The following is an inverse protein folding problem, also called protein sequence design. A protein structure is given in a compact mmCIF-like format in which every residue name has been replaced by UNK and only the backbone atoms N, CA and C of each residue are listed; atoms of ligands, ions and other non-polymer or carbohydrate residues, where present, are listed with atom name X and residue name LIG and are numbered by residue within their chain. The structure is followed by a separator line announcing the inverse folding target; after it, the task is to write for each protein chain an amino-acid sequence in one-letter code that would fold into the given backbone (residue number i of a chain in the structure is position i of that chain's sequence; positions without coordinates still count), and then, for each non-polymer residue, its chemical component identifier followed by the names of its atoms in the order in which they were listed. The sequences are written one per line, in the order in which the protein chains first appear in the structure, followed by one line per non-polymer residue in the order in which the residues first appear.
data_IF_948251551540
#
_entry.id   IF_948251551540
#
_cell.length_a   1.000
_cell.length_b   1.000
_cell.length_c   1.000
_cell.angle_alpha   90.00
_cell.angle_beta   90.00
_cell.angle_gamma   90.00
#
_symmetry.space_group_name_H-M   'P 1'
#
loop_
_entity.id
_entity.type
_entity.pdbx_description
1 polymer ?
#
# COMPACT_ATOMS: atom_id res chain seq x y z
N UNK A 1 93.51 29.12 -2.66
CA UNK A 1 92.12 29.34 -1.42
C UNK A 1 90.59 29.13 -2.46
N UNK A 2 90.34 27.86 -2.58
CA UNK A 2 89.32 27.78 -3.57
C UNK A 2 88.12 27.01 -2.37
N UNK A 3 87.35 28.06 -2.25
CA UNK A 3 85.77 27.55 -1.53
C UNK A 3 84.86 26.69 -2.57
N UNK A 4 84.36 25.63 -2.70
CA UNK A 4 83.90 24.71 -3.18
C UNK A 4 82.20 25.21 -2.62
N UNK A 5 80.80 25.73 -3.59
CA UNK A 5 79.73 25.74 -2.99
C UNK A 5 79.11 24.28 -3.61
N UNK A 6 78.56 23.67 -2.68
CA UNK A 6 77.90 22.50 -2.84
C UNK A 6 76.19 23.21 -2.52
N UNK A 7 75.29 23.15 -3.71
CA UNK A 7 74.11 23.65 -4.18
C UNK A 7 73.54 22.36 -3.69
N UNK A 8 72.58 22.20 -2.87
CA UNK A 8 71.87 20.68 -2.43
C UNK A 8 70.37 21.56 -2.56
N UNK A 9 69.87 20.78 -3.94
CA UNK A 9 69.01 20.87 -4.43
C UNK A 9 67.56 19.77 -4.23
N UNK A 10 66.63 20.28 -3.54
CA UNK A 10 66.02 19.65 -2.19
C UNK A 10 64.62 19.65 -3.70
N UNK A 11 64.26 18.88 -4.17
CA UNK A 11 63.41 17.87 -5.11
C UNK A 11 61.98 17.62 -4.26
N UNK A 12 60.99 18.29 -4.20
CA UNK A 12 59.85 18.21 -3.46
C UNK A 12 58.74 17.77 -5.06
N UNK A 13 58.73 16.20 -4.13
CA UNK A 13 57.18 15.29 -4.99
C UNK A 13 56.15 15.46 -4.38
N UNK A 14 56.17 16.06 -5.44
CA UNK A 14 54.27 16.57 -5.65
C UNK A 14 53.46 14.94 -5.41
N UNK A 15 53.18 14.35 -4.78
CA UNK A 15 52.44 13.04 -5.26
C UNK A 15 51.20 13.63 -5.43
N UNK A 16 50.55 14.06 -6.31
CA UNK A 16 48.89 14.04 -6.62
C UNK A 16 48.42 12.26 -6.16
N UNK A 17 47.37 12.85 -5.57
CA UNK A 17 46.50 11.75 -4.82
C UNK A 17 45.33 12.01 -6.12
N UNK A 18 45.36 11.10 -7.04
CA UNK A 18 43.79 10.98 -7.81
C UNK A 18 43.36 10.25 -7.13
N UNK A 19 42.41 10.55 -6.22
CA UNK A 19 41.26 10.27 -5.50
C UNK A 19 40.45 9.03 -7.33
N UNK A 20 40.65 8.09 -7.52
CA UNK A 20 39.74 7.61 -8.51
C UNK A 20 38.63 7.47 -7.53
N UNK A 21 37.59 8.52 -8.44
CA UNK A 21 36.09 8.30 -8.55
C UNK A 21 35.51 6.75 -8.51
N UNK A 22 35.82 6.01 -7.56
CA UNK A 22 35.43 5.00 -7.77
C UNK A 22 33.74 4.90 -8.65
N UNK A 23 33.06 4.86 -9.40
CA UNK A 23 31.65 5.08 -10.51
C UNK A 23 31.48 3.64 -10.00
N UNK A 24 30.25 4.41 -8.74
CA UNK A 24 29.36 3.55 -8.48
C UNK A 24 28.32 2.55 -9.53
N UNK A 25 28.35 1.54 -9.63
CA UNK A 25 28.16 0.58 -10.28
C UNK A 25 26.40 0.72 -10.37
N UNK A 26 26.01 1.34 -11.45
CA UNK A 26 24.32 1.86 -11.06
C UNK A 26 23.28 0.88 -11.05
N UNK A 27 22.43 1.26 -9.89
CA UNK A 27 21.29 0.20 -9.10
C UNK A 27 20.51 0.03 -10.71
N UNK A 28 20.03 -1.20 -10.43
CA UNK A 28 19.15 -1.21 -10.73
C UNK A 28 17.87 -1.64 -10.31
N UNK A 29 16.65 -1.27 -10.23
CA UNK A 29 15.43 -1.34 -8.98
C UNK A 29 14.67 -2.27 -10.38
N UNK A 30 14.11 -3.05 -10.27
CA UNK A 30 12.92 -4.48 -11.13
C UNK A 30 12.00 -3.38 -10.38
N UNK A 31 10.46 -2.81 -10.83
CA UNK A 31 9.33 -2.65 -10.45
C UNK A 31 8.53 -3.83 -11.33
N UNK A 32 7.77 -4.37 -10.52
CA UNK A 32 6.56 -5.62 -10.69
C UNK A 32 5.70 -5.44 -10.23
N UNK A 33 4.92 -4.89 -11.05
CA UNK A 33 3.30 -4.86 -10.84
C UNK A 33 1.81 -5.81 -11.37
N UNK A 34 1.06 -5.95 -10.49
CA UNK A 34 0.00 -6.54 -11.83
C UNK A 34 -0.86 -5.69 -12.84
N UNK A 35 -1.15 -4.88 -12.22
CA UNK A 35 -1.55 -3.55 -12.87
C UNK A 35 -1.27 -2.13 -11.74
N UNK A 36 -0.88 -1.03 -13.05
CA UNK A 36 -0.62 0.27 -12.52
C UNK A 36 -2.16 1.74 -12.09
N UNK A 37 -2.19 0.97 -11.37
CA UNK A 37 -3.59 1.88 -10.78
C UNK A 37 -2.88 3.54 -9.93
N UNK A 38 -3.90 3.95 -8.86
CA UNK A 38 -3.41 5.18 -8.38
C UNK A 38 -2.62 4.90 -7.17
N UNK A 39 -3.17 3.61 -6.50
CA UNK A 39 -2.12 3.02 -5.35
C UNK A 39 -0.79 2.90 -5.67
N UNK A 40 -0.52 1.83 -6.32
CA UNK A 40 0.92 1.33 -7.25
C UNK A 40 1.42 2.75 -8.00
N UNK A 41 0.71 3.50 -8.55
CA UNK A 41 1.56 4.65 -9.20
C UNK A 41 1.97 5.67 -7.78
N UNK A 42 1.16 6.00 -6.12
CA UNK A 42 1.34 6.40 -5.31
C UNK A 42 2.81 5.68 -4.92
N UNK A 43 2.92 4.51 -4.64
CA UNK A 43 4.07 4.14 -3.98
C UNK A 43 5.29 3.91 -4.73
N UNK A 44 4.98 4.07 -6.22
CA UNK A 44 6.29 4.48 -6.71
C UNK A 44 7.12 5.71 -6.42
N UNK A 45 5.47 6.30 -6.40
CA UNK A 45 5.79 8.04 -6.09
C UNK A 45 6.90 8.03 -5.45
N UNK A 46 6.23 7.72 -4.16
CA UNK A 46 6.74 7.84 -2.41
C UNK A 46 8.28 6.83 -2.73
N UNK A 47 8.87 5.87 -3.29
CA UNK A 47 9.12 4.93 -3.38
C UNK A 47 10.60 5.98 -4.28
N UNK A 48 10.33 6.44 -5.30
CA UNK A 48 11.15 7.46 -6.32
C UNK A 48 11.81 8.77 -5.73
N UNK A 49 10.80 9.36 -4.75
CA UNK A 49 11.03 10.62 -3.66
C UNK A 49 12.03 9.98 -2.52
N UNK A 50 11.52 8.89 -1.91
CA UNK A 50 12.52 8.41 -0.75
C UNK A 50 13.85 8.24 -1.18
N UNK A 51 14.10 7.40 -2.58
CA UNK A 51 15.28 7.41 -2.83
C UNK A 51 16.00 8.50 -3.82
N UNK A 52 15.32 9.65 -3.98
CA UNK A 52 15.79 10.40 -4.27
C UNK A 52 16.32 11.67 -2.91
N UNK A 53 15.90 11.65 -1.51
CA UNK A 53 16.32 12.13 -1.04
C UNK A 53 17.51 10.79 -0.03
N UNK A 54 17.61 9.88 -0.59
CA UNK A 54 19.05 9.19 -0.20
C UNK A 54 20.29 9.33 -1.15
N UNK A 55 20.08 10.19 -2.41
CA UNK A 55 20.78 10.70 -2.94
C UNK A 55 20.86 10.16 -4.47
N UNK A 56 19.82 8.87 -4.52
CA UNK A 56 19.98 8.43 -6.10
C UNK A 56 19.25 9.37 -7.05
N UNK A 57 19.32 9.24 -7.98
CA UNK A 57 19.10 10.19 -9.45
C UNK A 57 18.98 8.74 -10.28
N UNK A 58 17.75 9.20 -10.78
CA UNK A 58 17.26 7.97 -11.75
C UNK A 58 18.00 8.74 -13.32
N UNK A 59 18.07 7.75 -13.82
CA UNK A 59 18.89 8.00 -15.31
C UNK A 59 20.84 7.82 -15.39
N UNK A 60 21.03 8.27 -13.52
CA UNK A 60 22.17 8.61 -13.41
C UNK A 60 23.02 7.46 -12.82
N UNK A 61 22.73 7.20 -11.61
CA UNK A 61 23.24 6.32 -10.79
C UNK A 61 22.00 5.41 -10.79
N UNK A 62 21.03 5.56 -10.47
CA UNK A 62 19.75 4.28 -10.36
C UNK A 62 18.95 4.18 -11.90
N UNK A 63 18.29 3.20 -12.15
CA UNK A 63 17.08 2.67 -13.09
C UNK A 63 16.50 2.06 -12.65
N UNK A 64 14.91 1.91 -13.16
CA UNK A 64 13.93 1.36 -12.66
C UNK A 64 13.64 0.70 -14.14
N UNK A 65 13.52 -0.41 -14.00
CA UNK A 65 12.96 -1.63 -15.03
C UNK A 65 11.55 -2.01 -14.35
N UNK A 66 10.81 -1.85 -14.99
CA UNK A 66 9.32 -1.62 -14.65
C UNK A 66 8.58 -3.12 -15.96
N UNK A 67 7.47 -3.48 -14.94
CA UNK A 67 7.13 -4.91 -16.09
C UNK A 67 5.74 -4.52 -14.89
N UNK A 68 4.79 -4.33 -15.96
CA UNK A 68 3.24 -3.81 -15.66
C UNK A 68 2.78 -4.72 -16.51
N UNK A 69 2.28 -5.71 -15.90
CA UNK A 69 1.11 -6.78 -16.59
C UNK A 69 -0.10 -7.29 -17.21
N UNK A 70 -0.79 -5.24 -17.08
CA UNK A 70 -1.90 -4.80 -17.04
C UNK A 70 -3.06 -6.31 -16.93
N UNK A 71 -3.29 -6.40 -15.19
CA UNK A 71 -4.10 -7.36 -14.99
C UNK A 71 -3.86 -8.68 -14.90
N UNK A 72 -3.26 -9.21 -16.32
CA UNK A 72 -2.94 -10.42 -16.68
C UNK A 72 -2.01 -11.27 -15.55
N UNK A 73 -2.27 -12.15 -14.56
CA UNK A 73 -1.73 -12.43 -13.21
C UNK A 73 -0.93 -13.61 -13.87
N UNK A 74 -1.39 -14.29 -15.05
CA UNK A 74 -0.19 -15.39 -15.51
C UNK A 74 1.13 -14.94 -15.82
N UNK A 75 1.23 -13.74 -16.82
CA UNK A 75 2.34 -12.93 -17.02
C UNK A 75 3.02 -12.76 -15.73
N UNK A 76 2.46 -12.58 -14.14
CA UNK A 76 3.68 -12.18 -13.50
C UNK A 76 4.85 -12.72 -13.05
N UNK A 77 4.77 -13.99 -13.26
CA UNK A 77 6.21 -15.14 -13.30
C UNK A 77 7.13 -15.04 -14.20
N UNK A 78 6.76 -15.07 -15.14
CA UNK A 78 7.48 -14.58 -16.70
C UNK A 78 8.44 -13.37 -16.54
N UNK A 79 7.48 -11.91 -16.17
CA UNK A 79 8.05 -10.81 -16.05
C UNK A 79 9.05 -10.41 -14.69
N UNK A 80 8.78 -11.11 -13.55
CA UNK A 80 9.62 -11.31 -12.60
C UNK A 80 11.25 -11.78 -13.46
N UNK A 81 11.13 -13.01 -14.01
CA UNK A 81 11.96 -13.63 -14.98
C UNK A 81 12.89 -12.64 -15.68
N UNK A 82 11.78 -11.73 -16.56
CA UNK A 82 12.32 -10.71 -17.22
C UNK A 82 13.69 -9.87 -16.73
N UNK A 83 12.94 -9.71 -15.39
CA UNK A 83 13.76 -8.63 -14.28
C UNK A 83 14.99 -9.39 -14.23
N UNK A 84 14.71 -10.04 -13.71
CA UNK A 84 16.16 -10.99 -13.10
C UNK A 84 17.46 -11.39 -14.35
N UNK A 85 16.79 -11.69 -15.17
CA UNK A 85 17.86 -11.68 -16.68
C UNK A 85 18.04 -9.95 -16.98
N UNK A 86 18.02 -8.89 -16.28
CA UNK A 86 18.65 -7.75 -16.59
C UNK A 86 19.07 -7.22 -15.24
N UNK A 87 19.95 -8.63 -14.63
CA UNK A 87 20.71 -7.93 -12.99
C UNK A 87 19.91 -6.81 -12.43
N UNK A 88 19.03 -7.17 -12.03
CA UNK A 88 18.28 -5.80 -11.09
C UNK A 88 19.03 -6.25 -9.70
N UNK A 89 19.29 -5.58 -9.02
CA UNK A 89 20.09 -5.49 -7.65
C UNK A 89 18.96 -5.56 -6.37
N UNK A 90 17.61 -5.68 -6.90
CA UNK A 90 16.53 -5.87 -6.05
C UNK A 90 15.02 -5.76 -6.79
N UNK A 91 14.40 -6.21 -6.19
CA UNK A 91 12.48 -6.30 -6.47
C UNK A 91 11.65 -5.49 -6.01
N UNK A 92 11.36 -4.15 -6.43
CA UNK A 92 10.06 -3.86 -5.72
C UNK A 92 8.78 -4.57 -6.14
N UNK A 93 8.12 -4.69 -5.51
CA UNK A 93 6.13 -5.47 -5.57
C UNK A 93 5.36 -4.38 -4.84
N UNK A 94 4.01 -4.43 -5.52
CA UNK A 94 3.10 -3.83 -4.97
C UNK A 94 1.92 -4.86 -4.75
N UNK A 95 1.35 -5.68 -3.88
CA UNK A 95 0.46 -6.52 -3.72
C UNK A 95 0.64 -7.89 -3.61
N UNK A 96 -0.12 -8.59 -3.39
CA UNK A 96 0.51 -10.19 -2.78
C UNK A 96 0.81 -10.98 -3.96
N UNK A 97 -0.10 -10.91 -5.28
CA UNK A 97 0.34 -11.79 -6.39
C UNK A 97 1.69 -11.36 -6.68
N UNK A 98 2.28 -10.16 -7.11
CA UNK A 98 3.59 -9.71 -7.70
C UNK A 98 4.19 -10.14 -7.24
N UNK A 99 4.53 -9.81 -5.16
CA UNK A 99 5.11 -10.55 -4.64
C UNK A 99 5.07 -12.10 -4.71
N UNK A 100 4.17 -12.29 -4.42
CA UNK A 100 4.65 -14.47 -4.59
C UNK A 100 5.52 -14.48 -5.70
N UNK A 101 4.86 -13.96 -7.01
CA UNK A 101 5.07 -14.40 -8.75
C UNK A 101 7.02 -13.80 -8.28
N UNK A 102 7.53 -12.82 -7.68
CA UNK A 102 8.45 -12.51 -7.31
C UNK A 102 9.12 -13.99 -6.46
N UNK A 103 8.64 -14.06 -5.53
CA UNK A 103 9.55 -14.80 -4.54
C UNK A 103 9.61 -16.52 -5.38
N UNK A 104 8.64 -16.55 -6.32
CA UNK A 104 8.47 -17.80 -7.29
C UNK A 104 9.95 -17.64 -7.63
N UNK A 105 10.50 -16.62 -8.31
CA UNK A 105 11.23 -16.64 -9.44
C UNK A 105 12.32 -16.62 -8.89
N UNK A 106 12.59 -15.84 -7.74
CA UNK A 106 13.81 -16.14 -6.85
C UNK A 106 14.07 -15.82 -5.18
N UNK A 107 14.90 -16.72 -4.94
CA UNK A 107 15.40 -16.98 -3.67
C UNK A 107 16.60 -15.90 -3.21
N UNK A 108 17.21 -15.59 -4.04
CA UNK A 108 18.13 -14.93 -4.00
C UNK A 108 17.99 -13.58 -4.03
N UNK A 109 18.03 -12.70 -4.97
CA UNK A 109 17.30 -11.34 -5.19
C UNK A 109 16.74 -10.43 -4.35
N UNK A 110 16.93 -9.79 -3.76
CA UNK A 110 15.93 -9.15 -2.48
C UNK A 110 14.93 -8.83 -2.88
N UNK A 111 13.55 -8.59 -2.70
CA UNK A 111 12.89 -8.16 -2.79
C UNK A 111 11.70 -7.47 -1.70
N UNK A 112 11.37 -5.98 -2.02
CA UNK A 112 10.97 -5.27 -0.97
C UNK A 112 9.41 -5.03 -1.83
N UNK A 113 8.69 -5.31 -0.65
CA UNK A 113 7.27 -5.17 -0.76
C UNK A 113 6.23 -4.21 -0.55
N UNK A 114 5.22 -3.45 -0.71
CA UNK A 114 4.05 -2.79 -0.20
C UNK A 114 2.49 -3.62 -0.37
N UNK A 115 2.53 -3.59 0.76
CA UNK A 115 0.90 -4.50 0.77
C UNK A 115 0.18 -3.90 1.99
N UNK A 116 -1.08 -3.26 1.83
CA UNK A 116 -2.14 -2.59 2.82
C UNK A 116 -2.75 -4.19 3.14
N UNK A 117 -2.63 -5.02 3.38
CA UNK A 117 -3.10 -6.14 4.10
C UNK A 117 -2.16 -6.65 5.11
N UNK A 118 -2.54 -7.90 6.00
CA UNK A 118 -1.47 -8.47 6.89
C UNK A 118 -1.03 -9.70 5.72
N UNK A 119 0.86 -8.85 5.90
CA UNK A 119 1.55 -10.13 5.07
C UNK A 119 1.00 -11.81 5.59
N UNK A 120 1.09 -11.81 6.71
CA UNK A 120 0.57 -13.69 7.01
C UNK A 120 -0.69 -13.70 6.67
N UNK A 121 -1.65 -13.49 6.70
CA UNK A 121 -3.04 -13.70 5.74
C UNK A 121 -3.17 -14.01 4.72
N UNK A 122 -2.17 -13.06 4.13
CA UNK A 122 -1.72 -13.53 2.52
C UNK A 122 -0.38 -14.58 2.31
N UNK A 123 -0.37 -14.73 3.06
CA UNK A 123 0.66 -16.30 3.40
C UNK A 123 2.16 -15.46 2.31
N UNK A 124 2.37 -14.69 2.77
CA UNK A 124 4.14 -13.98 2.33
C UNK A 124 4.85 -14.16 3.47
N UNK A 125 4.33 -14.42 4.69
CA UNK A 125 5.16 -15.01 5.73
C UNK A 125 4.55 -15.76 6.53
N UNK A 126 5.31 -16.64 7.26
CA UNK A 126 4.55 -17.77 8.20
C UNK A 126 3.92 -16.77 9.07
N UNK A 127 2.85 -17.91 9.99
CA UNK A 127 2.35 -17.57 10.99
C UNK A 127 2.97 -16.90 12.42
N UNK A 128 4.19 -17.97 12.65
CA UNK A 128 5.63 -17.26 13.56
C UNK A 128 6.07 -16.46 13.16
N UNK A 129 5.69 -15.27 12.09
CA UNK A 129 6.63 -13.99 11.46
C UNK A 129 7.77 -14.62 10.74
N UNK A 130 7.94 -16.01 10.66
CA UNK A 130 9.06 -15.69 9.69
C UNK A 130 9.23 -15.49 8.44
N UNK A 131 9.91 -14.60 7.65
CA UNK A 131 9.93 -14.15 6.49
C UNK A 131 10.87 -15.26 5.70
N UNK A 132 10.42 -15.54 4.64
CA UNK A 132 11.97 -15.53 3.22
C UNK A 132 12.79 -14.90 3.24
N UNK A 133 14.09 -15.54 2.95
CA UNK A 133 15.52 -14.57 3.58
C UNK A 133 15.92 -13.73 2.66
N UNK A 134 14.90 -13.63 1.23
CA UNK A 134 14.96 -12.78 0.24
C UNK A 134 13.91 -11.29 0.62
N UNK A 135 12.93 -11.83 1.23
CA UNK A 135 11.88 -10.48 1.35
C UNK A 135 12.20 -9.99 2.94
N UNK A 136 11.43 -8.22 2.37
CA UNK A 136 11.40 -7.23 3.52
C UNK A 136 9.94 -6.42 2.47
N UNK A 137 9.57 -5.63 3.22
CA UNK A 137 8.52 -4.63 2.74
C UNK A 137 8.25 -3.79 4.20
N UNK A 138 7.01 -3.08 3.34
CA UNK A 138 6.25 -2.57 4.71
C UNK A 138 4.68 -2.99 4.40
N UNK A 139 4.03 -3.10 5.00
CA UNK A 139 2.91 -3.98 5.70
C UNK A 139 2.11 -2.97 6.14
N UNK A 140 0.54 -2.76 5.79
CA UNK A 140 -0.35 -1.50 6.98
C UNK A 140 -1.01 -2.37 7.46
N UNK A 141 -1.09 -3.86 7.55
CA UNK A 141 -2.25 -4.30 8.22
C UNK A 141 -3.57 -3.84 8.79
N UNK A 142 -4.32 -3.96 7.60
CA UNK A 142 -5.26 -3.08 7.53
C UNK A 142 -6.28 -3.28 8.58
N UNK A 143 -6.82 -4.31 8.88
CA UNK A 143 -7.57 -5.02 9.52
C UNK A 143 -7.49 -4.18 10.79
N UNK A 144 -6.42 -3.93 11.63
CA UNK A 144 -6.19 -2.91 12.94
C UNK A 144 -6.74 -1.75 12.87
N UNK A 145 -7.36 -0.87 11.63
CA UNK A 145 -7.64 0.63 11.29
C UNK A 145 -9.32 0.46 11.31
N UNK A 146 -9.63 -0.71 11.57
CA UNK A 146 -11.31 -0.77 11.58
C UNK A 146 -12.23 -0.13 12.64
N UNK A 147 -11.40 -0.37 14.06
CA UNK A 147 -12.09 0.70 14.97
C UNK A 147 -11.86 2.02 14.72
N UNK A 148 -10.67 2.56 14.18
CA UNK A 148 -10.39 3.99 13.80
C UNK A 148 -11.32 4.16 12.71
N UNK A 149 -11.46 3.52 11.28
CA UNK A 149 -12.76 3.76 10.68
C UNK A 149 -14.34 4.04 11.20
N UNK A 150 -14.71 3.11 11.98
CA UNK A 150 -15.99 3.07 12.88
C UNK A 150 -15.62 4.56 13.33
N UNK A 151 -15.22 4.85 13.98
CA UNK A 151 -14.83 6.16 14.54
C UNK A 151 -15.26 7.65 14.03
N UNK A 152 -14.50 7.57 12.61
CA UNK A 152 -14.61 8.38 11.49
C UNK A 152 -15.81 8.63 10.91
N UNK A 153 -16.19 7.15 11.08
CA UNK A 153 -17.60 6.69 10.33
C UNK A 153 -18.86 7.82 11.08
N UNK A 154 -18.90 7.36 12.29
CA UNK A 154 -19.55 8.13 13.33
C UNK A 154 -19.70 9.70 13.03
N UNK A 155 -18.20 10.42 12.99
CA UNK A 155 -17.49 11.42 13.36
C UNK A 155 -18.49 12.32 12.16
N UNK A 156 -17.98 11.76 10.65
CA UNK A 156 -18.89 11.90 9.25
C UNK A 156 -20.10 11.74 9.70
N UNK A 157 -20.93 10.89 9.61
CA UNK A 157 -22.21 10.89 9.88
C UNK A 157 -22.55 11.15 11.68
N UNK A 158 -22.91 12.06 12.47
CA UNK A 158 -23.16 11.75 14.05
C UNK A 158 -24.10 11.08 14.16
N UNK A 159 -25.14 10.93 13.34
CA UNK A 159 -27.02 10.30 13.24
C UNK A 159 -26.84 8.93 13.06
N UNK A 160 -25.56 8.32 12.72
CA UNK A 160 -25.23 6.95 12.76
C UNK A 160 -25.33 5.94 13.72
N UNK A 161 -26.58 5.18 13.52
CA UNK A 161 -27.23 4.60 14.76
C UNK A 161 -26.59 2.82 14.48
N UNK A 162 -26.60 2.76 12.83
CA UNK A 162 -26.56 1.11 12.52
C UNK A 162 -25.40 1.07 11.44
N UNK A 163 -24.78 -0.10 11.34
CA UNK A 163 -23.99 -0.31 10.60
C UNK A 163 -24.17 -1.44 9.71
N UNK A 164 -24.52 -1.11 7.84
CA UNK A 164 -24.43 -2.64 7.25
C UNK A 164 -23.09 -3.49 6.92
N UNK A 165 -22.34 -4.21 7.33
CA UNK A 165 -21.59 -5.30 7.41
C UNK A 165 -21.91 -6.81 6.13
N UNK A 166 -21.24 -6.63 5.44
CA UNK A 166 -21.23 -8.02 4.28
C UNK A 166 -19.53 -8.40 3.95
N UNK A 167 -19.82 -9.48 4.82
CA UNK A 167 -19.12 -10.82 4.61
C UNK A 167 -18.98 -11.83 3.74
N UNK A 168 -17.75 -12.25 3.37
CA UNK A 168 -18.12 -13.76 2.66
C UNK A 168 -17.85 -14.62 3.82
N UNK A 169 -19.27 -15.87 3.68
CA UNK A 169 -19.26 -16.70 4.61
C UNK A 169 -18.37 -18.11 4.44
N UNK A 170 -17.59 -17.83 3.22
CA UNK A 170 -16.73 -19.24 3.08
C UNK A 170 -15.66 -18.69 3.07
N UNK A 171 -15.37 -17.45 3.65
CA UNK A 171 -13.62 -17.18 4.27
C UNK A 171 -14.04 -16.85 5.80
N UNK A 172 -13.30 -17.43 6.16
CA UNK A 172 -12.79 -17.77 8.20
C UNK A 172 -12.60 -16.49 8.95
N UNK A 173 -11.42 -15.68 7.69
CA UNK A 173 -10.85 -14.43 7.83
C UNK A 173 -11.92 -13.17 7.65
N UNK A 174 -12.52 -13.17 6.69
CA UNK A 174 -14.17 -12.15 6.18
C UNK A 174 -14.73 -12.08 7.80
N UNK A 175 -15.12 -13.31 8.03
CA UNK A 175 -15.95 -13.44 9.34
C UNK A 175 -15.61 -12.89 10.34
N UNK A 176 -14.30 -14.12 10.87
CA UNK A 176 -13.40 -13.10 12.21
C UNK A 176 -13.54 -11.56 12.25
N UNK A 177 -13.21 -11.08 10.69
CA UNK A 177 -13.19 -9.64 10.73
C UNK A 177 -14.48 -8.48 11.35
N UNK A 178 -15.74 -9.69 10.84
CA UNK A 178 -16.85 -8.82 11.55
C UNK A 178 -17.35 -8.90 12.81
N UNK A 179 -16.76 -10.01 13.07
CA UNK A 179 -16.97 -10.37 14.70
C UNK A 179 -16.16 -8.86 15.21
N UNK A 180 -15.06 -8.69 15.19
CA UNK A 180 -14.08 -7.99 15.21
C UNK A 180 -14.79 -6.62 15.51
N UNK A 181 -14.93 -6.36 13.74
CA UNK A 181 -16.19 -4.99 14.02
C UNK A 181 -17.19 -4.62 15.16
N UNK A 182 -18.06 -6.02 15.21
CA UNK A 182 -19.20 -5.52 15.50
C UNK A 182 -18.85 -5.52 17.28
N UNK A 183 -17.67 -5.89 17.92
CA UNK A 183 -17.42 -5.97 18.90
C UNK A 183 -17.07 -4.19 19.14
N UNK A 184 -16.32 -3.55 17.80
CA UNK A 184 -16.10 -2.17 17.88
C UNK A 184 -17.31 -1.19 17.93
N UNK A 185 -18.12 -1.98 17.18
CA UNK A 185 -18.94 -1.07 17.14
C UNK A 185 -20.13 -0.97 18.27
N UNK A 186 -20.50 -2.00 18.81
CA UNK A 186 -21.11 -1.87 20.19
C UNK A 186 -20.42 -1.09 21.11
N UNK A 187 -19.13 -0.86 21.17
CA UNK A 187 -18.35 0.02 22.07
C UNK A 187 -18.83 1.35 21.52
N UNK A 188 -19.01 1.94 20.47
CA UNK A 188 -19.34 3.14 19.82
C UNK A 188 -21.04 3.37 19.91
N UNK A 189 -21.65 2.28 20.77
CA UNK A 189 -22.89 2.37 20.69
C UNK A 189 -23.97 2.08 19.09
N UNK A 190 -23.06 1.78 18.24
CA UNK A 190 -23.52 1.46 17.10
C UNK A 190 -23.69 -0.09 16.58
N UNK A 191 -25.46 -0.66 15.92
CA UNK A 191 -25.89 -1.72 15.73
C UNK A 191 -24.96 -2.02 14.54
N UNK A 192 -24.12 -3.22 14.72
CA UNK A 192 -23.46 -4.05 13.66
C UNK A 192 -24.74 -5.00 13.10
N UNK A 193 -25.09 -5.04 11.95
CA UNK A 193 -25.66 -6.06 10.89
C UNK A 193 -24.80 -6.28 9.82
N UNK A 194 -24.55 -8.20 10.20
CA UNK A 194 -23.79 -8.95 9.64
C UNK A 194 -24.23 -9.94 8.41
N UNK A 195 -23.99 -9.40 7.18
CA UNK A 195 -24.79 -10.53 6.41
C UNK A 195 -23.53 -11.52 5.72
N UNK A 196 -23.33 -12.63 5.60
CA UNK A 196 -23.00 -13.63 5.37
C UNK A 196 -23.15 -14.17 4.04
N UNK A 197 -22.85 -13.50 3.22
CA UNK A 197 -22.59 -13.55 1.93
C UNK A 197 -21.91 -14.92 0.65
N UNK A 198 -22.13 -15.03 0.35
CA UNK A 198 -21.61 -17.07 -0.85
C UNK A 198 -21.49 -16.51 -2.11
N UNK A 199 -22.05 -15.65 -2.57
CA UNK A 199 -21.84 -15.46 -4.03
C UNK A 199 -22.03 -13.87 -4.56
N UNK A 200 -21.59 -13.72 -5.59
CA UNK A 200 -22.06 -12.49 -5.89
C UNK A 200 -23.60 -12.22 -5.97
N UNK A 201 -24.43 -12.86 -6.27
CA UNK A 201 -26.09 -12.82 -6.95
C UNK A 201 -26.36 -12.79 -5.99
N UNK A 202 -26.09 -13.30 -4.64
CA UNK A 202 -26.66 -13.13 -2.79
C UNK A 202 -26.42 -12.05 -2.67
N UNK A 203 -25.01 -11.37 -3.00
CA UNK A 203 -24.50 -10.06 -2.52
C UNK A 203 -25.77 -8.96 -3.41
N UNK A 204 -26.11 -9.23 -5.05
CA UNK A 204 -26.81 -8.73 -5.14
C UNK A 204 -28.11 -8.42 -4.86
N UNK A 205 -28.70 -9.27 -4.58
CA UNK A 205 -30.01 -9.90 -4.03
C UNK A 205 -30.23 -9.13 -2.76
N UNK A 206 -28.98 -9.64 -1.72
CA UNK A 206 -28.93 -9.13 -0.41
C UNK A 206 -29.14 -6.95 -0.27
N UNK A 207 -27.72 -6.54 -1.12
CA UNK A 207 -28.01 -5.27 -1.28
C UNK A 207 -29.03 -4.53 -1.79
N UNK A 208 -30.00 -5.77 -2.54
CA UNK A 208 -31.25 -5.14 -3.14
C UNK A 208 -32.26 -5.43 -2.40
N UNK A 209 -32.48 -5.96 -1.27
CA UNK A 209 -32.76 -5.91 0.11
C UNK A 209 -33.35 -5.03 1.15
N UNK A 210 -31.96 -4.48 1.59
CA UNK A 210 -31.70 -3.51 2.20
C UNK A 210 -32.34 -1.85 1.96
N UNK A 211 -33.11 -1.61 2.90
CA UNK A 211 -33.70 -0.29 2.87
C UNK A 211 -32.78 0.95 3.11
N UNK A 212 -32.96 1.71 2.72
CA UNK A 212 -32.25 3.18 2.59
C UNK A 212 -32.90 3.80 4.50
N UNK A 213 -32.12 3.67 5.46
CA UNK A 213 -33.02 4.16 6.48
C UNK A 213 -31.85 5.33 7.23
N UNK A 214 -32.69 6.52 7.61
CA UNK A 214 -31.79 7.41 8.32
C UNK A 214 -31.03 6.74 9.76
N UNK A 215 -29.87 6.70 9.89
CA UNK A 215 -28.68 6.68 10.38
C UNK A 215 -28.37 5.35 10.51
N UNK A 216 -28.05 4.97 9.19
CA UNK A 216 -27.89 3.55 8.59
C UNK A 216 -26.45 3.66 7.59
N UNK A 217 -25.77 3.00 7.71
CA UNK A 217 -24.48 2.69 6.77
C UNK A 217 -23.76 1.87 6.19
N UNK A 218 -23.08 1.93 5.37
CA UNK A 218 -22.33 0.70 4.66
C UNK A 218 -20.55 0.95 5.49
N UNK A 219 -20.48 -0.65 6.18
CA UNK A 219 -19.14 -0.59 6.29
C UNK A 219 -18.51 -1.54 5.94
N UNK A 220 -17.02 -1.59 4.54
CA UNK A 220 -16.68 -2.27 3.82
C UNK A 220 -15.73 -2.89 5.18
N UNK A 221 -15.59 -4.66 4.50
CA UNK A 221 -14.70 -5.62 4.85
C UNK A 221 -13.85 -5.79 3.42
N UNK A 222 -12.53 -5.51 3.36
CA UNK A 222 -11.40 -6.18 2.58
C UNK A 222 -12.38 -7.77 2.25
N UNK A 223 -12.55 -8.08 1.10
CA UNK A 223 -12.60 -8.71 0.67
C UNK A 223 -12.82 -9.22 -1.11
N UNK A 224 -12.51 -9.67 -1.90
CA UNK A 224 -12.37 -10.22 -3.50
C UNK A 224 -13.87 -9.97 -3.63
N UNK A 225 -14.80 -10.42 -3.26
CA UNK A 225 -16.42 -10.95 -3.72
C UNK A 225 -16.55 -9.30 -3.70
N UNK A 226 -16.40 -8.78 -2.17
CA UNK A 226 -17.09 -6.87 -2.98
C UNK A 226 -16.49 -6.18 -3.25
N UNK A 227 -15.02 -6.44 -3.91
CA UNK A 227 -14.19 -5.71 -4.53
C UNK A 227 -14.79 -5.91 -6.24
N UNK A 228 -15.02 -7.12 -6.69
CA UNK A 228 -15.60 -7.55 -8.00
C UNK A 228 -17.15 -6.77 -7.99
N UNK A 229 -17.86 -6.77 -7.44
CA UNK A 229 -19.14 -6.19 -7.43
C UNK A 229 -19.41 -4.85 -6.70
N UNK A 230 -18.58 -4.07 -6.78
CA UNK A 230 -18.11 -2.57 -5.95
C UNK A 230 -19.00 -1.81 -6.65
N UNK A 231 -19.06 -1.71 -8.06
CA UNK A 231 -19.91 -1.06 -8.86
C UNK A 231 -21.22 -1.14 -8.58
N UNK A 232 -21.82 -2.26 -8.70
CA UNK A 232 -23.29 -2.61 -7.89
C UNK A 232 -23.27 -1.74 -6.38
N UNK A 233 -22.34 -2.33 -5.51
CA UNK A 233 -22.39 -1.77 -4.02
C UNK A 233 -22.33 -0.30 -4.29
N UNK A 234 -21.83 0.17 -4.96
CA UNK A 234 -22.04 2.42 -4.96
C UNK A 234 -23.01 2.63 -5.60
N UNK A 235 -23.43 2.27 -7.01
CA UNK A 235 -24.95 2.39 -7.53
C UNK A 235 -26.04 1.94 -6.61
N UNK A 236 -25.76 1.25 -5.94
CA UNK A 236 -27.14 0.88 -4.81
C UNK A 236 -27.42 1.26 -3.78
N UNK A 237 -25.88 1.94 -2.65
CA UNK A 237 -25.50 2.41 -1.93
C UNK A 237 -26.45 4.40 -1.80
N UNK A 238 -25.52 4.75 -3.71
CA UNK A 238 -26.54 6.09 -3.69
C UNK A 238 -27.85 5.95 -3.84
N UNK A 239 -28.27 4.95 -4.37
CA UNK A 239 -29.44 5.00 -5.22
C UNK A 239 -30.14 5.22 -3.53
N UNK A 240 -29.82 4.37 -2.77
CA UNK A 240 -30.76 4.10 -1.43
C UNK A 240 -30.20 5.77 -0.06
N UNK A 241 -29.44 6.64 -0.55
CA UNK A 241 -28.77 6.99 0.23
C UNK A 241 -27.83 6.86 1.36
N UNK A 242 -27.62 5.80 1.12
CA UNK A 242 -26.69 4.91 2.11
C UNK A 242 -25.00 5.55 2.11
N UNK A 243 -24.63 6.22 3.35
CA UNK A 243 -23.20 6.54 3.57
C UNK A 243 -22.59 5.22 3.55
N UNK A 244 -21.14 5.28 2.98
CA UNK A 244 -20.13 4.06 2.67
C UNK A 244 -18.65 4.45 3.08
N UNK A 245 -18.16 3.96 4.12
CA UNK A 245 -17.10 3.60 5.07
C UNK A 245 -16.24 2.57 4.15
N UNK A 246 -15.25 3.00 3.77
CA UNK A 246 -14.30 1.78 2.75
C UNK A 246 -12.45 2.19 3.24
N UNK A 247 -11.97 1.33 3.18
CA UNK A 247 -10.33 1.00 3.61
C UNK A 247 -9.17 1.60 2.81
N UNK A 248 -9.92 2.74 1.73
CA UNK A 248 -8.47 2.77 0.89
C UNK A 248 -9.22 3.99 -0.31
N UNK A 249 -7.92 4.72 -0.24
CA UNK A 249 -8.51 6.04 -1.37
C UNK A 249 -9.05 5.70 -2.49
N UNK A 250 -8.90 4.57 -3.13
CA UNK A 250 -9.26 3.83 -4.37
C UNK A 250 -11.05 3.74 -4.41
N UNK A 251 -11.59 3.28 -3.43
CA UNK A 251 -12.82 2.96 -3.22
C UNK A 251 -13.56 4.17 -3.17
N UNK A 252 -12.94 5.41 -2.48
CA UNK A 252 -13.34 6.65 -2.62
C UNK A 252 -13.77 7.61 -3.68
N UNK A 253 -12.64 7.13 -4.83
CA UNK A 253 -12.53 7.70 -5.51
C UNK A 253 -13.56 6.61 -6.82
N UNK A 254 -13.57 5.93 -6.85
CA UNK A 254 -14.74 4.88 -7.29
C UNK A 254 -16.40 5.50 -6.95
N UNK A 255 -16.45 5.92 -5.63
CA UNK A 255 -17.93 6.60 -5.31
C UNK A 255 -18.20 6.25 -4.04
N UNK A 256 -17.39 5.60 -3.08
CA UNK A 256 -17.38 5.69 -1.54
C UNK A 256 -17.80 6.61 -0.97
N UNK A 257 -18.62 7.10 -0.06
CA UNK A 257 -18.58 9.00 0.53
C UNK A 257 -17.29 8.66 1.07
N UNK A 258 -16.49 8.19 1.98
CA UNK A 258 -15.72 8.32 3.02
C UNK A 258 -14.64 6.68 3.15
N UNK A 259 -13.20 7.17 2.86
CA UNK A 259 -12.12 6.05 3.10
C UNK A 259 -11.23 6.63 4.15
N UNK A 260 -10.81 5.51 5.12
CA UNK A 260 -9.58 5.63 5.64
C UNK A 260 -8.99 4.67 5.08
N UNK A 261 -7.48 4.97 4.81
CA UNK A 261 -6.51 4.09 4.58
C UNK A 261 -5.54 4.23 4.40
N UNK A 262 -3.80 3.13 4.32
CA UNK A 262 -3.01 3.13 4.13
C UNK A 262 -2.13 4.20 3.04
N UNK A 263 -1.39 5.31 3.30
CA UNK A 263 -1.06 6.03 2.78
C UNK A 263 0.28 5.38 1.59
N UNK A 264 -0.16 4.85 0.65
CA UNK A 264 0.54 4.41 -0.36
C UNK A 264 1.83 5.04 -0.65
N UNK A 265 2.18 6.45 -0.58
CA UNK A 265 2.83 7.38 -0.90
C UNK A 265 4.28 7.09 -0.05
N UNK A 266 3.38 7.24 1.44
CA UNK A 266 4.35 6.59 2.68
C UNK A 266 5.27 5.36 2.70
N UNK A 267 4.26 4.45 2.35
CA UNK A 267 4.50 3.21 2.32
C UNK A 267 5.50 3.48 1.37
N UNK A 268 5.48 3.94 0.30
CA UNK A 268 6.65 3.60 -0.82
C UNK A 268 7.93 4.39 -0.89
N UNK A 269 7.45 5.27 0.58
CA UNK A 269 9.34 6.27 0.79
C UNK A 269 9.80 5.53 1.63
N UNK A 270 9.12 4.86 2.57
CA UNK A 270 9.41 4.03 3.30
C UNK A 270 10.42 2.65 2.99
N UNK A 271 9.38 2.08 1.68
CA UNK A 271 10.37 0.93 1.10
C UNK A 271 11.84 1.49 0.37
N UNK A 272 11.60 2.80 0.29
CA UNK A 272 13.08 2.94 0.20
C UNK A 272 14.34 3.28 0.67
N UNK A 273 14.17 3.67 1.94
CA UNK A 273 14.78 3.32 2.99
C UNK A 273 15.60 1.74 3.24
N UNK A 274 14.14 0.63 3.16
CA UNK A 274 14.54 -0.86 2.94
C UNK A 274 15.49 -1.13 1.87
N UNK A 275 15.14 -0.65 0.19
CA UNK A 275 15.91 -0.43 -0.63
C UNK A 275 17.07 0.16 -0.80
N UNK A 276 17.32 1.35 0.38
CA UNK A 276 18.77 1.94 0.62
C UNK A 276 19.80 0.96 1.11
N UNK A 277 19.56 0.53 2.56
CA UNK A 277 19.85 -0.71 3.11
C UNK A 277 20.68 -1.92 2.35
N UNK A 278 19.24 -2.20 1.40
CA UNK A 278 19.33 -3.49 0.76
C UNK A 278 21.26 -3.11 -0.39
N UNK A 279 21.05 -1.89 -1.10
CA UNK A 279 21.63 -1.46 -1.86
C UNK A 279 23.22 -1.42 -1.09
N UNK A 280 23.50 -1.01 0.17
CA UNK A 280 24.75 -1.22 0.67
C UNK A 280 25.33 -2.34 1.69
N UNK A 281 24.43 -3.55 1.17
CA UNK A 281 25.11 -4.78 1.34
C UNK A 281 23.99 -5.44 2.70
N UNK A 282 22.82 -4.64 2.94
CA UNK A 282 22.36 -5.18 4.04
C UNK A 282 21.38 -6.49 3.57
N UNK A 283 21.76 -7.46 4.12
CA UNK A 283 20.65 -8.95 3.87
C UNK A 283 19.16 -8.59 4.08
N UNK A 284 18.39 -8.47 3.16
CA UNK A 284 16.90 -8.43 3.31
C UNK A 284 16.44 -9.53 4.46
N UNK A 285 16.86 -10.11 4.58
CA UNK A 285 16.43 -11.16 6.13
C UNK A 285 16.71 -10.74 7.55
N UNK A 286 17.54 -9.99 7.29
CA UNK A 286 17.98 -8.76 8.59
C UNK A 286 17.09 -7.37 8.77
N UNK A 287 16.22 -7.41 7.84
CA UNK A 287 15.53 -5.71 7.67
C UNK A 287 13.89 -6.62 8.15
N UNK A 288 13.73 -5.92 9.12
CA UNK A 288 11.98 -6.34 9.31
C UNK A 288 11.11 -6.31 8.61
N UNK A 289 10.06 -6.50 8.29
CA UNK A 289 8.70 -5.82 7.83
C UNK A 289 8.13 -4.70 8.60
N UNK A 290 8.46 -3.44 7.82
CA UNK A 290 7.78 -2.31 8.79
C UNK A 290 6.29 -2.51 8.66
N UNK A 291 5.66 -1.67 9.57
CA UNK A 291 4.41 -0.88 9.57
C UNK A 291 4.07 -0.07 9.14
N UNK A 292 3.43 0.37 8.19
CA UNK A 292 2.77 1.22 7.66
C UNK A 292 2.64 2.60 8.58
N UNK A 293 3.26 3.79 8.53
CA UNK A 293 2.80 4.59 9.55
C UNK A 293 1.46 5.82 9.43
N UNK A 294 1.76 5.96 8.32
CA UNK A 294 0.67 6.97 7.85
C UNK A 294 -0.56 6.51 7.26
N UNK A 295 -1.88 6.86 7.95
CA UNK A 295 -3.24 6.28 7.29
C UNK A 295 -3.78 7.78 6.61
N UNK A 296 -4.17 8.23 5.33
CA UNK A 296 -5.02 8.96 4.86
C UNK A 296 -6.62 8.87 5.16
N UNK A 297 -7.23 9.65 5.34
CA UNK A 297 -8.48 10.29 5.22
C UNK A 297 -8.73 10.92 4.16
N UNK A 298 -10.04 9.85 3.11
CA UNK A 298 -10.46 10.70 1.89
C UNK A 298 -11.65 10.40 2.31
N UNK A 299 -11.92 12.23 1.81
CA UNK A 299 -13.68 12.09 1.43
C UNK A 299 -14.38 12.68 0.53
N UNK A 300 -15.52 12.06 -0.50
CA UNK A 300 -15.93 12.20 -1.50
C UNK A 300 -17.42 13.23 -1.51
N UNK A 301 -16.90 14.34 -1.89
CA UNK A 301 -17.69 15.82 -1.80
C UNK A 301 -18.83 15.59 -2.77
N UNK A 302 -18.73 14.70 -4.09
CA UNK A 302 -19.37 14.24 -4.98
C UNK A 302 -20.52 13.31 -4.75
N UNK A 303 -20.50 12.08 -3.80
CA UNK A 303 -20.73 11.12 -3.33
C UNK A 303 -22.32 11.86 -2.05
N UNK A 304 -21.42 12.58 -1.28
CA UNK A 304 -21.89 13.49 -0.42
C UNK A 304 -23.40 14.24 -0.86
N UNK A 305 -23.02 15.33 -1.72
CA UNK A 305 -23.89 16.08 -2.41
C UNK A 305 -25.06 15.32 -2.44
N UNK A 306 -24.76 14.00 -3.36
CA UNK A 306 -25.62 12.97 -4.15
C UNK A 306 -26.45 12.91 -2.91
N UNK A 307 -26.50 12.00 -1.80
CA UNK A 307 -26.71 11.41 -0.66
C UNK A 307 -27.58 12.50 -0.25
N UNK A 308 -26.82 13.42 0.38
CA UNK A 308 -27.78 14.89 1.22
C UNK A 308 -26.73 14.68 1.96
N UNK A 309 -25.54 14.69 2.20
CA UNK A 309 -24.72 15.00 3.38
C UNK A 309 -23.84 15.85 3.39
N UNK A 310 -23.54 16.70 4.51
CA UNK A 310 -22.82 17.74 4.12
C UNK A 310 -21.68 17.51 5.21
N UNK A 311 -20.36 17.50 5.08
CA UNK A 311 -19.61 17.80 5.76
C UNK A 311 -19.00 18.67 6.55
N UNK A 312 -18.80 18.41 8.08
CA UNK A 312 -18.50 19.93 8.73
C UNK A 312 -17.41 20.18 8.23
N UNK A 313 -16.78 22.01 8.45
CA UNK A 313 -15.63 22.21 8.21
C UNK A 313 -14.41 21.69 8.74
N UNK A 314 -15.04 21.08 10.22
CA UNK A 314 -13.54 20.57 11.12
C UNK A 314 -13.21 19.27 10.08
N UNK A 315 -14.55 18.42 9.58
CA UNK A 315 -14.05 17.09 8.98
C UNK A 315 -13.56 17.68 7.69
N UNK A 316 -13.89 18.38 7.22
CA UNK A 316 -12.86 18.77 5.50
C UNK A 316 -11.68 19.10 6.26
N UNK A 317 -11.14 19.79 7.08
CA UNK A 317 -9.87 19.73 7.73
C UNK A 317 -8.71 18.91 7.99
N UNK A 318 -9.74 18.03 8.87
CA UNK A 318 -9.57 16.46 9.24
C UNK A 318 -8.62 15.56 8.01
N UNK A 319 -9.51 15.84 6.65
CA UNK A 319 -9.60 14.61 5.88
C UNK A 319 -8.06 15.75 5.11
N UNK A 320 -7.25 14.52 4.64
CA UNK A 320 -5.69 14.62 4.15
C UNK A 320 -6.24 14.57 2.53
N UNK A 321 -7.45 14.30 2.55
CA UNK A 321 -8.32 14.44 0.60
C UNK A 321 -9.36 14.72 0.48
N UNK A 322 -9.71 15.57 -0.19
CA UNK A 322 -11.14 15.68 -0.80
C UNK A 322 -11.45 15.57 -2.02
N UNK A 323 -12.12 14.59 -2.59
CA UNK A 323 -12.45 14.53 -4.04
C UNK A 323 -13.44 15.51 -4.13
N UNK A 324 -14.15 16.34 -5.06
CA UNK A 324 -14.85 17.11 -5.43
C UNK A 324 -15.05 16.94 -7.08
#
# INVERSE_FOLDING_TARGET
MLQSFTGLITIFFVAAFFTLAQGQTPVRVGILVQEMERAQSQALKGLSAGLKELGYQERKNLFFETRNVKGNRAALQPAAGELLARNVTAIFTTGTSATRAALAATHEVPIVFVYPGDPIVAGLIKGDGEQPKNLTGVAAYAAATSERRLVLFKEIIPELKKILVFYDANNNFSRKNYDAIEAAAKKLGLQAMGWGIKSADELKTTLNSVRGEPGAGIFQIADDLFESESEFLFATARAKKLPTMFNEEAWAIRGALAAYGPSYLDMGRRAAGLLDRIIKGAPAASLPIERAAKFDLTLNYRTANFIGIQFSPDMLKKADKVIR
#
